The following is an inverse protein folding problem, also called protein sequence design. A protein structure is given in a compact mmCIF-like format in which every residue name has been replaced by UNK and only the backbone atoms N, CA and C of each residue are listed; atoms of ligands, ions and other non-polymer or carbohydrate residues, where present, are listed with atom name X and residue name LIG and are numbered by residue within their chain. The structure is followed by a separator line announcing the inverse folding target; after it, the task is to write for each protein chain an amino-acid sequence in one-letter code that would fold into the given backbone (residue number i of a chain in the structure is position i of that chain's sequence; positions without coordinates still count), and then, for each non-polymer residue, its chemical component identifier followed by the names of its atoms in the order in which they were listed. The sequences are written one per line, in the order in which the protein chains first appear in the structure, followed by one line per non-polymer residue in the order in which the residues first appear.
data_IF_393351371771
#
_entry.id   IF_393351371771
#
_cell.length_a   1.000
_cell.length_b   1.000
_cell.length_c   1.000
_cell.angle_alpha   90.00
_cell.angle_beta   90.00
_cell.angle_gamma   90.00
#
_symmetry.space_group_name_H-M   'P 1'
#
loop_
_entity.id
_entity.type
_entity.pdbx_description
1 polymer ?
#
# COMPACT_ATOMS: atom_id res chain seq x y z
N UNK A 1 9.70 -3.27 -1.24
CA UNK A 1 9.41 -4.04 -0.78
C UNK A 1 7.94 -3.63 -0.93
N UNK A 2 7.26 -2.71 -0.84
CA UNK A 2 5.91 -1.84 -0.90
C UNK A 2 4.87 -2.27 -1.96
N UNK A 3 5.84 -2.23 -3.22
CA UNK A 3 4.84 -2.76 -4.20
C UNK A 3 4.80 -3.87 -4.21
N UNK A 4 5.53 -4.83 -4.45
CA UNK A 4 5.55 -6.56 -4.17
C UNK A 4 4.17 -6.32 -3.34
N UNK A 5 4.12 -6.23 -2.19
CA UNK A 5 3.36 -6.27 -0.77
C UNK A 5 1.59 -6.30 -1.57
N UNK A 6 1.46 -4.80 -2.09
CA UNK A 6 0.38 -4.77 -2.91
C UNK A 6 0.03 -5.31 -4.41
N UNK A 7 0.97 -5.81 -4.98
CA UNK A 7 1.00 -6.31 -5.82
C UNK A 7 0.28 -8.54 -5.77
N UNK A 8 1.26 -8.89 -4.59
CA UNK A 8 0.97 -10.15 -4.20
C UNK A 8 -0.64 -10.21 -3.40
N UNK A 9 -0.67 -9.26 -2.53
CA UNK A 9 -2.45 -9.14 -2.32
C UNK A 9 -3.75 -9.03 -3.42
N UNK A 10 -3.68 -8.32 -4.42
CA UNK A 10 -4.13 -8.06 -5.29
C UNK A 10 -4.23 -9.54 -6.24
N UNK A 11 -3.01 -10.11 -6.59
CA UNK A 11 -2.73 -10.93 -7.47
C UNK A 11 -3.42 -12.89 -6.77
N UNK A 12 -3.03 -12.58 -5.78
CA UNK A 12 -3.42 -13.88 -4.54
C UNK A 12 -4.23 -13.85 -3.42
N UNK A 13 -5.19 -12.79 -3.39
CA UNK A 13 -5.88 -12.20 -2.52
C UNK A 13 -6.53 -13.44 -1.69
N UNK A 14 -6.29 -14.77 -1.66
CA UNK A 14 -6.53 -16.13 -0.80
C UNK A 14 -5.80 -16.83 0.26
N UNK A 15 -4.33 -16.18 -0.69
CA UNK A 15 -2.96 -16.58 0.21
C UNK A 15 -3.14 -16.38 1.38
N UNK A 16 -3.32 -15.26 1.50
CA UNK A 16 -2.56 -14.37 3.10
C UNK A 16 -3.77 -14.19 3.82
N UNK A 17 -3.46 -14.43 5.53
CA UNK A 17 -4.49 -13.97 5.93
C UNK A 17 -4.39 -12.77 6.34
N UNK A 18 -3.13 -12.20 6.40
CA UNK A 18 -3.07 -10.24 6.63
C UNK A 18 -1.21 -10.04 5.87
N UNK A 19 -1.81 -9.00 5.22
CA UNK A 19 -0.37 -8.29 4.93
C UNK A 19 0.06 -6.91 5.60
N UNK A 20 1.08 -7.42 6.11
CA UNK A 20 1.86 -5.29 6.45
C UNK A 20 3.03 -4.62 5.58
N UNK A 21 2.42 -3.73 5.10
CA UNK A 21 3.09 -2.64 3.86
C UNK A 21 3.29 -1.71 4.25
N UNK A 22 4.89 -1.75 4.54
CA UNK A 22 5.57 -0.33 5.27
C UNK A 22 6.06 0.41 4.18
N UNK A 23 5.27 1.75 4.27
CA UNK A 23 5.66 2.80 3.57
C UNK A 23 5.23 2.32 2.55
N UNK A 24 4.41 1.85 1.40
CA UNK A 24 4.51 0.90 0.50
C UNK A 24 4.21 1.79 -0.50
N UNK A 25 5.64 1.52 -1.46
CA UNK A 25 5.49 2.55 -3.18
C UNK A 25 4.27 1.99 -3.58
N UNK A 26 2.82 1.86 -3.57
CA UNK A 26 1.76 1.12 -4.18
C UNK A 26 0.33 2.24 -5.54
N UNK A 27 1.27 3.74 -5.43
CA UNK A 27 0.60 4.42 -6.33
C UNK A 27 1.83 4.48 -7.27
N UNK A 28 2.27 3.40 -7.75
CA UNK A 28 3.54 3.44 -8.56
C UNK A 28 3.78 4.23 -9.92
N UNK A 29 2.42 3.95 -10.77
CA UNK A 29 2.04 4.71 -11.70
C UNK A 29 1.89 5.91 -12.48
N UNK A 30 1.13 6.26 -10.70
CA UNK A 30 1.11 7.82 -10.67
C UNK A 30 2.48 8.55 -10.87
N UNK A 31 3.39 8.06 -10.17
CA UNK A 31 4.54 8.79 -9.29
C UNK A 31 5.42 8.08 -10.54
N UNK A 32 5.86 7.42 -11.29
CA UNK A 32 6.53 7.20 -12.01
C UNK A 32 6.08 8.17 -13.71
N UNK A 33 5.17 8.74 -13.51
CA UNK A 33 4.46 9.49 -14.71
C UNK A 33 4.92 10.93 -14.24
N UNK A 34 5.43 11.14 -13.05
CA UNK A 34 5.65 12.85 -12.65
C UNK A 34 6.75 12.85 -12.62
N UNK A 35 7.91 13.31 -13.68
CA UNK A 35 9.29 13.92 -13.51
C UNK A 35 10.26 14.53 -12.99
N UNK A 36 8.51 15.68 -12.09
CA UNK A 36 9.18 16.41 -11.12
C UNK A 36 10.03 16.00 -9.87
N UNK A 37 8.94 14.45 -9.23
CA UNK A 37 9.73 13.58 -8.17
C UNK A 37 11.24 13.22 -8.10
N UNK A 38 11.68 13.65 -6.93
CA UNK A 38 13.46 13.32 -6.79
C UNK A 38 13.92 12.43 -7.48
N UNK A 39 12.71 10.60 -7.71
CA UNK A 39 13.38 9.57 -7.94
C UNK A 39 12.82 9.28 -9.04
N UNK A 40 11.35 9.57 -9.94
CA UNK A 40 11.19 9.03 -11.05
C UNK A 40 11.98 8.89 -12.25
N UNK A 41 12.65 10.03 -12.39
CA UNK A 41 13.80 9.55 -13.62
C UNK A 41 15.13 8.55 -13.43
N UNK A 42 15.57 8.49 -12.24
CA UNK A 42 16.41 7.90 -11.83
C UNK A 42 15.81 6.68 -12.01
N UNK A 43 14.61 6.40 -11.60
CA UNK A 43 13.74 5.12 -11.38
C UNK A 43 13.23 4.37 -12.43
N UNK A 44 13.01 5.26 -13.41
CA UNK A 44 13.14 4.89 -15.18
C UNK A 44 13.88 3.31 -15.57
N UNK A 45 14.92 3.67 -14.93
CA UNK A 45 15.92 2.55 -15.63
C UNK A 45 15.43 0.97 -14.75
N UNK A 46 14.51 1.40 -13.71
CA UNK A 46 14.06 0.13 -12.55
C UNK A 46 12.97 -0.51 -13.29
N UNK A 47 11.87 0.42 -13.62
CA UNK A 47 10.53 0.36 -13.78
C UNK A 47 10.11 0.37 -14.86
N UNK A 48 10.63 1.05 -16.05
CA UNK A 48 10.46 1.56 -17.30
C UNK A 48 9.86 3.13 -17.37
N UNK A 49 10.16 3.58 -18.68
CA UNK A 49 9.86 4.84 -18.84
C UNK A 49 7.99 4.83 -19.55
N UNK A 50 7.44 4.45 -18.72
CA UNK A 50 5.86 4.53 -19.03
C UNK A 50 5.25 6.13 -19.70
N UNK A 51 5.89 7.47 -19.23
CA UNK A 51 5.94 8.41 -19.57
C UNK A 51 6.19 9.12 -21.17
N UNK A 52 6.88 7.82 -21.51
CA UNK A 52 7.03 7.78 -23.00
C UNK A 52 7.08 6.38 -23.84
N UNK A 53 6.75 5.89 -23.24
CA UNK A 53 6.45 4.57 -23.60
C UNK A 53 4.93 3.75 -23.06
N UNK A 54 4.22 3.52 -24.09
CA UNK A 54 2.28 3.46 -24.28
C UNK A 54 2.60 1.91 -23.54
N UNK A 55 3.61 1.03 -23.99
CA UNK A 55 3.56 -0.24 -23.84
C UNK A 55 3.85 -0.58 -22.33
N UNK A 56 4.94 0.58 -21.70
CA UNK A 56 5.47 0.29 -20.26
C UNK A 56 4.31 0.80 -19.33
N UNK A 57 3.69 1.58 -19.99
CA UNK A 57 2.42 2.11 -19.13
C UNK A 57 1.60 1.01 -18.82
N UNK A 58 1.27 0.17 -20.25
CA UNK A 58 0.53 -0.54 -19.86
C UNK A 58 0.72 -2.21 -18.84
N UNK A 59 1.96 -2.29 -19.23
CA UNK A 59 2.45 -3.00 -18.89
C UNK A 59 2.40 -3.20 -17.28
N UNK A 60 2.86 -2.04 -16.80
CA UNK A 60 2.88 -1.24 -15.33
C UNK A 60 1.43 -1.29 -15.01
N UNK A 61 0.40 -0.73 -15.43
CA UNK A 61 -1.24 -0.84 -15.08
C UNK A 61 -1.40 -2.05 -14.71
N UNK A 62 -0.94 -3.42 -15.29
CA UNK A 62 -1.36 -4.78 -15.47
C UNK A 62 -0.72 -5.24 -13.99
N UNK A 63 0.26 -4.85 -12.61
CA UNK A 63 0.21 -4.88 -11.75
C UNK A 63 0.37 -3.66 -10.88
N UNK A 64 0.91 -2.54 -10.59
CA UNK A 64 0.55 -1.92 -10.01
C UNK A 64 -0.50 -1.73 -9.20
N UNK A 65 -0.31 -1.79 -7.26
CA UNK A 65 -1.60 -2.00 -6.58
C UNK A 65 -2.69 -1.11 -6.82
N UNK A 66 -2.31 0.06 -6.76
CA UNK A 66 -3.70 0.87 -6.40
C UNK A 66 -4.59 0.56 -7.67
N UNK A 67 -4.19 0.56 -9.08
CA UNK A 67 -4.78 0.35 -10.39
C UNK A 67 -5.80 -1.31 -10.09
N UNK A 68 -5.15 -1.99 -9.62
CA UNK A 68 -5.49 -3.23 -9.26
C UNK A 68 -6.45 -3.67 -7.65
N UNK A 69 -6.58 -2.89 -7.13
CA UNK A 69 -7.13 -2.72 -6.02
C UNK A 69 -8.67 -3.07 -5.87
N UNK A 70 -9.39 -3.86 -5.22
CA UNK A 70 -10.59 -3.98 -5.17
C UNK A 70 -11.54 -2.82 -5.44
N UNK A 71 -12.39 -2.74 -6.71
CA UNK A 71 -13.41 -2.11 -6.50
C UNK A 71 -15.00 -2.46 -5.64
N UNK A 72 -15.74 -1.32 -5.45
CA UNK A 72 -17.23 -1.58 -5.07
C UNK A 72 -17.79 -2.37 -6.21
N UNK A 73 -18.80 -3.14 -6.45
CA UNK A 73 -19.35 -3.19 -7.81
C UNK A 73 -19.98 -2.16 -8.00
N UNK A 74 -20.33 -1.93 -9.10
CA UNK A 74 -20.75 -0.56 -9.68
C UNK A 74 -22.28 -0.50 -9.48
N UNK A 75 -22.67 0.75 -8.89
CA UNK A 75 -23.99 0.88 -8.22
C UNK A 75 -24.52 0.69 -7.54
N UNK A 76 -23.40 0.27 -6.45
CA UNK A 76 -22.96 -0.17 -4.98
C UNK A 76 -22.89 1.14 -4.03
N UNK A 77 -24.23 1.63 -2.92
CA UNK A 77 -23.96 2.38 -2.10
C UNK A 77 -23.02 2.06 -1.22
N UNK A 78 -22.29 2.77 -0.74
CA UNK A 78 -21.10 2.26 0.35
C UNK A 78 -22.06 1.34 1.69
N UNK A 79 -22.88 1.64 1.55
CA UNK A 79 -23.62 0.99 2.82
C UNK A 79 -24.97 0.10 2.38
N UNK A 80 -24.23 -0.38 1.14
CA UNK A 80 -25.43 -1.63 0.46
C UNK A 80 -24.49 -2.90 0.77
N UNK A 81 -25.12 -3.93 1.87
CA UNK A 81 -24.68 -5.44 1.86
C UNK A 81 -23.95 -6.32 0.37
N UNK A 82 -22.66 -5.76 0.07
CA UNK A 82 -21.75 -6.92 -1.11
C UNK A 82 -21.27 -7.45 -0.03
N UNK A 83 -21.47 -8.75 -0.05
CA UNK A 83 -20.39 -9.17 0.60
C UNK A 83 -18.87 -8.52 0.15
N UNK A 84 -17.99 -8.24 1.47
CA UNK A 84 -16.46 -7.99 1.43
C UNK A 84 -15.74 -8.72 0.25
N UNK A 85 -15.40 -8.09 -0.41
CA UNK A 85 -13.97 -9.11 -1.42
C UNK A 85 -13.25 -9.96 -0.83
N UNK A 86 -13.04 -11.30 -1.19
CA UNK A 86 -11.67 -11.78 -0.29
C UNK A 86 -10.61 -11.74 -0.44
N UNK A 87 -10.27 -10.79 0.69
CA UNK A 87 -8.79 -9.85 0.09
C UNK A 87 -8.35 -10.37 1.73
N UNK A 88 -7.14 -10.20 2.29
CA UNK A 88 -6.33 -10.35 3.24
C UNK A 88 -6.72 -9.19 4.13
N UNK A 89 -6.64 -9.46 5.17
CA UNK A 89 -6.32 -8.19 6.05
C UNK A 89 -5.02 -6.75 6.41
N UNK A 90 -5.28 -5.87 5.64
CA UNK A 90 -4.18 -5.46 5.74
C UNK A 90 -3.74 -4.00 7.19
N UNK A 91 -2.69 -4.22 6.55
CA UNK A 91 -1.76 -3.34 8.10
C UNK A 91 -0.79 -1.69 6.73
N UNK A 92 -1.26 -1.21 6.81
CA UNK A 92 -0.47 -0.22 6.49
C UNK A 92 0.47 0.31 6.76
N UNK A 93 1.79 1.10 6.46
CA UNK A 93 2.13 2.57 7.21
C UNK A 93 2.46 3.51 6.53
N UNK A 94 2.57 4.93 7.35
CA UNK A 94 3.30 5.69 6.24
C UNK A 94 3.64 6.82 7.21
N UNK A 95 4.81 7.69 6.41
CA UNK A 95 4.63 9.03 7.05
C UNK A 95 4.78 10.12 6.50
N UNK A 96 4.52 11.15 6.89
CA UNK A 96 4.27 12.75 6.45
C UNK A 96 5.52 13.10 6.05
N UNK A 97 6.70 12.70 6.45
CA UNK A 97 7.80 13.36 6.12
C UNK A 97 8.60 12.30 5.39
N UNK A 98 8.10 11.86 4.43
CA UNK A 98 8.90 10.59 3.58
C UNK A 98 8.89 11.70 2.66
N UNK A 99 10.51 11.52 2.07
CA UNK A 99 10.71 11.74 0.70
C UNK A 99 11.11 11.23 -0.73
N UNK A 100 10.28 9.43 -0.30
CA UNK A 100 11.05 8.39 -1.05
C UNK A 100 9.75 8.27 -2.12
N UNK A 101 8.74 7.55 -0.70
CA UNK A 101 7.27 7.51 -1.45
C UNK A 101 6.42 8.61 -0.57
N UNK A 102 5.97 9.45 -1.54
CA UNK A 102 4.76 10.06 -0.75
C UNK A 102 3.60 9.46 -0.08
N UNK A 103 3.66 10.23 1.24
CA UNK A 103 2.61 9.54 2.23
C UNK A 103 1.42 9.24 1.16
N UNK A 104 0.41 10.34 0.52
CA UNK A 104 -0.88 10.16 -0.22
C UNK A 104 -0.33 8.90 -0.84
N UNK A 105 0.06 7.95 -1.50
CA UNK A 105 0.25 6.61 -2.02
C UNK A 105 -0.48 5.88 -1.02
N UNK A 106 0.21 5.26 0.07
CA UNK A 106 -0.76 4.60 1.19
C UNK A 106 -1.96 5.29 1.75
N UNK A 107 -1.92 6.29 1.61
CA UNK A 107 -3.41 6.97 2.57
C UNK A 107 -4.27 6.61 1.10
N UNK A 108 -4.65 6.55 -0.44
CA UNK A 108 -5.13 6.76 -1.12
C UNK A 108 -5.05 5.30 -1.10
N UNK A 109 -4.74 4.37 -1.31
CA UNK A 109 -4.37 2.80 -1.34
C UNK A 109 -5.48 2.10 -0.25
N UNK A 110 -5.42 2.81 1.00
CA UNK A 110 -5.70 2.38 2.41
C UNK A 110 -7.28 2.65 2.22
N UNK A 111 -7.47 4.54 1.40
CA UNK A 111 -9.45 4.36 1.30
C UNK A 111 -9.56 3.82 0.18
N UNK A 112 -9.18 3.05 -0.80
CA UNK A 112 -9.71 2.40 -1.75
C UNK A 112 -10.14 1.41 -1.05
N UNK A 113 -9.06 0.31 -0.21
CA UNK A 113 -9.34 -1.14 0.04
C UNK A 113 -10.29 -0.73 1.13
N UNK A 114 -10.46 0.06 2.08
CA UNK A 114 -11.34 0.51 3.19
C UNK A 114 -12.78 0.45 2.01
N UNK A 115 -12.85 1.58 1.10
CA UNK A 115 -14.82 1.55 0.33
C UNK A 115 -14.83 0.62 -0.25
N UNK A 116 -13.77 -0.38 -0.75
CA UNK A 116 -14.13 -1.85 -1.45
C UNK A 116 -14.80 -2.81 -0.31
N UNK A 117 -14.32 -2.32 1.23
CA UNK A 117 -14.93 -3.21 2.18
C UNK A 117 -13.68 -4.03 2.71
N UNK A 118 -12.83 -3.67 2.53
CA UNK A 118 -11.67 -4.88 3.02
C UNK A 118 -11.00 -3.90 4.32
N UNK A 119 -10.85 -5.11 5.46
CA UNK A 119 -10.53 -4.62 6.16
C UNK A 119 -8.96 -4.35 6.18
N UNK A 120 -8.54 -2.87 6.30
CA UNK A 120 -7.49 -2.12 6.11
C UNK A 120 -7.06 -0.86 7.34
N UNK A 121 -6.70 -1.22 7.81
CA UNK A 121 -5.89 -0.42 9.06
C UNK A 121 -4.50 0.28 8.67
N UNK A 122 -4.19 1.38 8.63
CA UNK A 122 -3.58 2.50 7.85
C UNK A 122 -2.48 3.37 9.65
N UNK A 123 -1.71 3.31 9.68
CA UNK A 123 -0.83 4.00 11.01
C UNK A 123 -0.18 5.15 9.81
N UNK A 124 -0.37 6.57 10.47
CA UNK A 124 0.51 7.87 9.73
C UNK A 124 1.41 8.12 10.98
N UNK A 125 2.64 7.96 10.71
CA UNK A 125 3.44 8.59 11.87
C UNK A 125 4.16 10.22 10.63
N UNK A 126 3.04 11.29 11.74
CA UNK A 126 3.87 12.51 11.37
C UNK A 126 5.52 13.02 11.51
N UNK A 127 6.10 12.56 12.63
CA UNK A 127 7.34 13.18 12.89
C UNK A 127 8.59 12.75 11.81
N UNK A 128 8.58 11.69 11.15
CA UNK A 128 9.35 10.66 11.09
C UNK A 128 9.44 10.70 9.68
N UNK A 129 10.63 10.00 8.80
CA UNK A 129 10.69 10.10 7.74
C UNK A 129 10.53 8.84 6.93
N UNK A 130 10.73 8.16 5.98
CA UNK A 130 10.82 6.70 5.22
C UNK A 130 11.38 5.77 6.19
N UNK A 131 12.44 6.02 7.07
CA UNK A 131 13.15 5.16 7.98
C UNK A 131 12.00 4.65 9.69
N UNK A 132 10.99 5.40 9.52
CA UNK A 132 9.85 5.69 10.86
C UNK A 132 10.87 6.14 12.08
N UNK A 133 10.30 6.25 13.01
CA UNK A 133 10.51 6.99 14.59
C UNK A 133 11.88 6.67 14.78
N UNK A 134 12.44 7.69 15.12
CA UNK A 134 13.98 7.68 15.62
C UNK A 134 13.71 7.56 17.41
N UNK A 135 14.79 6.80 17.80
CA UNK A 135 14.87 6.83 18.96
C UNK A 135 14.80 4.92 19.34
N UNK A 136 15.56 4.39 20.16
CA UNK A 136 15.77 2.87 20.25
C UNK A 136 14.30 2.24 21.32
N UNK A 137 13.41 3.04 21.97
CA UNK A 137 12.09 2.54 22.80
C UNK A 137 11.09 3.40 21.18
N UNK A 138 11.19 4.28 21.46
CA UNK A 138 9.89 4.41 20.39
C UNK A 138 10.09 3.45 18.87
N UNK A 139 11.27 3.00 18.32
CA UNK A 139 11.18 2.08 17.36
C UNK A 139 10.45 0.72 17.89
N UNK A 140 11.43 -0.12 19.34
CA UNK A 140 10.36 -0.93 19.90
C UNK A 140 9.11 -1.25 19.79
N UNK A 141 8.62 0.02 20.05
CA UNK A 141 6.70 0.32 20.72
C UNK A 141 6.55 -0.10 19.29
N UNK A 142 7.16 0.68 17.95
CA UNK A 142 6.35 0.01 16.75
C UNK A 142 6.74 -0.83 16.25
N UNK A 143 7.22 -1.84 15.78
CA UNK A 143 7.78 -3.39 16.27
C UNK A 143 6.84 -4.04 16.45
N UNK A 144 6.90 -3.75 18.39
CA UNK A 144 5.73 -4.86 19.05
C UNK A 144 4.35 -4.05 18.52
N UNK A 145 3.96 -3.18 18.18
CA UNK A 145 2.77 -3.03 17.24
C UNK A 145 2.62 -3.83 16.52
N UNK A 146 3.30 -4.08 15.29
CA UNK A 146 3.63 -4.50 14.17
C UNK A 146 3.44 -6.09 14.56
N UNK A 147 4.70 -6.85 15.46
CA UNK A 147 3.87 -8.24 15.71
C UNK A 147 2.98 -8.24 16.56
N UNK A 148 2.56 -7.75 17.17
CA UNK A 148 1.07 -7.76 17.45
C UNK A 148 0.39 -8.07 16.50
N UNK A 149 0.25 -7.60 15.93
CA UNK A 149 -1.02 -7.11 14.54
C UNK A 149 -0.59 -8.77 14.05
N UNK A 150 0.43 -8.86 13.35
CA UNK A 150 0.74 -10.20 12.78
C UNK A 150 0.25 -11.23 13.36
N UNK A 151 1.01 -11.55 14.85
CA UNK A 151 0.45 -12.43 15.65
C UNK A 151 -1.17 -12.65 15.80
N UNK A 152 -1.80 -11.20 15.92
CA UNK A 152 -3.50 -11.45 15.84
C UNK A 152 -3.90 -11.95 14.54
N UNK A 153 -3.46 -11.77 13.70
CA UNK A 153 -3.54 -12.36 11.87
C UNK A 153 -3.76 -14.17 12.46
N UNK A 154 -2.32 -14.44 12.85
CA UNK A 154 -2.26 -16.01 13.06
C UNK A 154 -3.11 -16.68 14.17
N UNK A 155 -4.08 -15.47 14.61
CA UNK A 155 -4.89 -16.17 15.94
C UNK A 155 -4.25 -16.19 17.02
N UNK A 156 -3.01 -15.98 17.29
CA UNK A 156 -1.86 -16.39 18.39
C UNK A 156 -1.97 -15.32 19.48
N UNK A 157 -2.67 -14.00 19.09
CA UNK A 157 -2.64 -12.83 20.18
C UNK A 157 -3.71 -12.92 21.06
N UNK A 158 -3.92 -13.16 21.80
CA UNK A 158 -4.71 -12.79 23.24
C UNK A 158 -4.67 -11.54 24.16
#
# INVERSE_FOLDING_TARGET
GGLLMGAVANMAPDRYAGVEADVPFVDALTSILDPSLPLTVTEWDEWGDPLHDADVYRYMKGYTPYENAPDLPEGSDAEASAPAPRFPHMFITTSMNDTRVLYVEPLKWAARLQRAGVDAVIKVEVEAGHGGTTGRYKVWEEVSYENAWCLSQMGIAH
#
